data_IF_876235356737
#
_entry.id   IF_876235356737
#
_cell.length_a   1.000
_cell.length_b   1.000
_cell.length_c   1.000
_cell.angle_alpha   90.00
_cell.angle_beta   90.00
_cell.angle_gamma   90.00
#
_symmetry.space_group_name_H-M   'P 1'
#
loop_
_entity.id
_entity.type
_entity.pdbx_description
1 polymer ?
#
# COMPACT_ATOMS: atom_id res chain seq x y z
N UNK A 1 -20.24 -0.09 7.90
CA UNK A 1 -19.35 -0.20 8.61
C UNK A 1 -18.30 0.72 7.62
N UNK A 2 -17.73 2.07 8.05
CA UNK A 2 -16.85 2.71 7.59
C UNK A 2 -15.73 1.72 7.50
N UNK A 3 -15.07 1.18 5.88
CA UNK A 3 -13.61 0.47 5.23
C UNK A 3 -12.76 1.67 5.09
N UNK A 4 -12.98 2.94 5.15
CA UNK A 4 -12.01 4.34 4.32
C UNK A 4 -10.64 4.39 5.05
N UNK A 5 -10.77 4.47 6.17
CA UNK A 5 -9.27 4.83 6.86
C UNK A 5 -8.89 4.70 7.93
N UNK A 6 -8.47 3.17 8.18
CA UNK A 6 -7.84 2.77 9.09
C UNK A 6 -6.49 3.40 9.10
N UNK A 7 -6.25 4.47 9.57
CA UNK A 7 -4.99 5.29 9.89
C UNK A 7 -3.85 4.70 11.09
N UNK A 8 -3.14 3.93 10.63
CA UNK A 8 -2.18 3.79 12.11
C UNK A 8 -2.76 3.78 12.95
N UNK A 9 -3.61 2.73 13.30
CA UNK A 9 -3.62 2.53 14.97
C UNK A 9 -4.12 1.03 14.79
N UNK A 10 -4.53 0.65 16.53
CA UNK A 10 -5.14 -0.83 16.60
C UNK A 10 -6.43 -1.38 15.45
N UNK A 11 -7.03 -0.10 15.04
CA UNK A 11 -7.92 -0.03 14.27
C UNK A 11 -6.98 -0.75 12.75
N UNK A 12 -6.29 -1.31 12.52
CA UNK A 12 -5.70 -1.50 11.26
C UNK A 12 -6.25 -2.34 11.22
N UNK A 13 -6.47 -2.95 9.73
CA UNK A 13 -7.45 -4.83 9.41
C UNK A 13 -5.90 -5.48 9.83
N UNK A 14 -4.73 -5.48 9.90
CA UNK A 14 -3.81 -6.13 9.73
C UNK A 14 -3.28 -6.12 11.33
N UNK A 15 -3.62 -5.39 12.15
CA UNK A 15 -2.94 -5.71 13.56
C UNK A 15 -4.98 -6.11 14.08
N UNK A 16 -5.83 -5.94 14.25
CA UNK A 16 -7.23 -7.01 14.10
C UNK A 16 -6.99 -8.45 13.80
N UNK A 17 -6.43 -8.66 12.31
CA UNK A 17 -6.22 -10.35 12.09
C UNK A 17 -5.46 -10.44 13.09
N UNK A 18 -3.99 -10.67 13.23
CA UNK A 18 -3.07 -10.35 14.40
C UNK A 18 -3.45 -10.76 15.59
N UNK A 19 -3.97 -9.65 16.14
CA UNK A 19 -5.13 -10.23 17.74
C UNK A 19 -5.79 -11.43 17.28
N UNK A 20 -6.35 -11.67 15.93
CA UNK A 20 -7.49 -12.99 16.50
C UNK A 20 -6.85 -14.12 16.13
N UNK A 21 -5.44 -13.96 15.42
CA UNK A 21 -4.79 -14.96 14.71
C UNK A 21 -4.13 -15.41 15.94
N UNK A 22 -3.52 -14.95 16.96
CA UNK A 22 -2.99 -14.81 18.32
C UNK A 22 -3.54 -16.01 19.08
N UNK A 23 -4.61 -15.82 18.82
CA UNK A 23 -5.70 -16.68 20.36
C UNK A 23 -6.33 -17.61 19.19
N UNK A 24 -6.35 -17.74 18.09
CA UNK A 24 -6.90 -18.88 17.38
C UNK A 24 -6.02 -20.10 17.30
N UNK A 25 -4.68 -19.55 16.68
CA UNK A 25 -3.38 -20.45 16.10
C UNK A 25 -3.85 -20.94 14.69
N UNK A 26 -5.01 -20.21 13.86
CA UNK A 26 -5.82 -20.64 12.80
C UNK A 26 -5.10 -20.02 11.46
N UNK A 27 -4.67 -20.43 9.93
CA UNK A 27 -4.50 -19.67 8.83
C UNK A 27 -5.27 -19.01 8.48
N UNK A 28 -6.82 -19.76 8.96
CA UNK A 28 -7.74 -19.42 8.25
C UNK A 28 -8.39 -18.14 8.68
N UNK A 29 -8.07 -17.36 9.75
CA UNK A 29 -7.53 -16.43 10.01
C UNK A 29 -7.07 -15.31 9.65
N UNK A 30 -6.15 -15.63 8.89
CA UNK A 30 -4.93 -15.31 8.19
C UNK A 30 -5.03 -14.41 6.94
N UNK A 31 -6.41 -14.00 6.65
CA UNK A 31 -6.27 -13.71 4.98
C UNK A 31 -5.21 -12.55 4.97
N UNK A 32 -5.55 -11.36 5.08
CA UNK A 32 -4.44 -10.42 4.69
C UNK A 32 -2.84 -10.45 4.89
N UNK A 33 -2.41 -11.43 6.44
CA UNK A 33 -1.35 -11.46 6.46
C UNK A 33 -0.73 -12.79 5.44
N UNK A 34 -1.24 -13.49 4.65
CA UNK A 34 -1.42 -14.51 4.15
C UNK A 34 -1.25 -14.14 2.47
N UNK A 35 -2.23 -13.28 2.47
CA UNK A 35 -2.22 -12.40 0.74
C UNK A 35 -1.59 -11.38 0.64
N UNK A 36 -1.35 -10.83 1.36
CA UNK A 36 -0.83 -9.24 1.17
C UNK A 36 0.67 -8.97 2.00
N UNK A 37 0.56 -9.37 3.23
CA UNK A 37 1.37 -9.02 4.08
C UNK A 37 2.73 -10.35 4.92
N UNK A 38 2.93 -11.51 4.10
CA UNK A 38 3.10 -12.48 4.99
C UNK A 38 4.68 -11.84 4.40
N UNK A 39 5.60 -11.25 3.34
CA UNK A 39 6.86 -11.13 3.13
C UNK A 39 7.29 -9.84 3.91
N UNK A 40 6.10 -9.15 3.95
CA UNK A 40 6.91 -8.40 4.58
C UNK A 40 7.39 -8.35 6.29
N UNK A 41 6.07 -9.17 6.71
CA UNK A 41 6.07 -10.06 7.98
C UNK A 41 7.66 -10.69 8.35
N UNK A 42 7.82 -11.70 7.58
CA UNK A 42 9.01 -12.30 7.31
C UNK A 42 10.06 -11.59 7.06
N UNK A 43 10.23 -10.57 6.68
CA UNK A 43 12.00 -9.28 6.45
C UNK A 43 11.75 -8.89 7.63
N UNK A 44 10.88 -8.23 8.13
CA UNK A 44 10.17 -7.85 9.41
C UNK A 44 11.30 -8.44 11.11
N UNK A 45 10.57 -9.33 10.43
CA UNK A 45 10.92 -10.53 11.91
C UNK A 45 12.31 -11.28 11.58
N UNK A 46 12.98 -10.91 10.60
CA UNK A 46 14.41 -11.85 9.89
C UNK A 46 14.19 -13.00 9.92
N UNK A 47 12.66 -13.83 9.52
CA UNK A 47 12.84 -15.24 9.38
C UNK A 47 12.55 -15.17 7.80
N UNK A 48 13.28 -16.96 7.54
CA UNK A 48 13.26 -17.35 6.71
C UNK A 48 11.13 -17.71 6.03
N UNK A 49 11.05 -17.34 4.74
CA UNK A 49 9.87 -17.93 4.24
C UNK A 49 9.57 -19.29 4.69
N UNK A 50 8.22 -19.67 5.08
CA UNK A 50 7.75 -20.85 5.56
C UNK A 50 6.31 -20.94 5.64
N UNK A 51 5.95 -21.92 5.24
CA UNK A 51 4.28 -22.62 5.67
C UNK A 51 3.65 -21.40 6.08
N UNK A 52 2.73 -20.56 6.14
CA UNK A 52 1.75 -19.43 6.86
C UNK A 52 1.37 -20.12 8.45
N UNK A 53 0.80 -21.45 8.79
CA UNK A 53 0.35 -22.52 9.50
C UNK A 53 1.69 -22.26 10.61
N UNK A 54 2.94 -22.93 9.52
CA UNK A 54 4.10 -22.93 10.77
C UNK A 54 4.84 -21.45 11.21
N UNK A 55 4.73 -20.40 10.19
CA UNK A 55 4.96 -19.21 10.86
C UNK A 55 3.99 -18.69 12.05
N UNK A 56 2.83 -18.85 12.09
CA UNK A 56 1.99 -18.35 12.88
C UNK A 56 2.08 -18.90 14.37
N UNK A 57 2.48 -20.28 14.74
CA UNK A 57 2.73 -21.41 15.27
C UNK A 57 4.21 -21.10 16.04
N UNK A 58 4.82 -20.79 15.33
CA UNK A 58 6.55 -20.61 15.66
C UNK A 58 6.67 -19.02 16.09
N UNK A 59 5.60 -18.34 16.36
CA UNK A 59 5.94 -17.00 16.80
C UNK A 59 5.77 -17.11 18.72
N UNK A 60 6.99 -16.38 19.08
CA UNK A 60 6.84 -15.63 20.53
C UNK A 60 5.82 -14.56 20.74
N UNK A 61 5.84 -14.40 22.05
CA UNK A 61 5.20 -13.26 22.28
C UNK A 61 5.69 -11.85 22.30
N UNK A 62 7.10 -11.62 22.03
CA UNK A 62 7.42 -10.88 21.25
C UNK A 62 7.92 -10.43 20.21
N UNK A 63 7.73 -11.87 19.28
CA UNK A 63 7.78 -11.44 18.03
C UNK A 63 5.93 -10.93 17.56
N UNK A 64 5.14 -11.32 18.41
CA UNK A 64 3.88 -10.94 18.17
C UNK A 64 3.36 -9.42 18.26
N UNK A 65 4.02 -9.14 19.28
CA UNK A 65 3.77 -7.65 20.12
C UNK A 65 4.84 -6.86 18.54
N UNK A 66 5.86 -7.06 18.17
CA UNK A 66 6.62 -7.05 17.58
C UNK A 66 5.97 -6.56 16.14
N UNK A 67 5.07 -7.85 15.51
CA UNK A 67 3.99 -7.35 14.62
C UNK A 67 3.09 -6.64 14.74
N UNK A 68 2.80 -6.75 15.64
CA UNK A 68 1.19 -5.73 16.36
C UNK A 68 2.03 -4.09 15.96
N UNK A 69 3.05 -4.26 16.62
CA UNK A 69 3.62 -2.17 16.44
C UNK A 69 3.72 -2.25 15.16
N UNK A 70 4.41 -3.01 14.26
CA UNK A 70 4.76 -2.60 12.71
C UNK A 70 3.65 -2.59 12.20
N UNK A 71 2.21 -3.38 12.89
CA UNK A 71 0.92 -3.28 11.82
C UNK A 71 0.35 -2.18 11.98
N UNK A 72 0.67 -1.28 13.28
CA UNK A 72 -0.07 0.29 13.38
C UNK A 72 0.53 0.96 12.76
N UNK A 73 1.47 0.82 11.68
CA UNK A 73 1.79 1.66 10.66
C UNK A 73 1.45 1.64 9.44
N UNK A 74 1.06 0.24 9.28
CA UNK A 74 0.19 0.15 7.98
C UNK A 74 -1.65 0.32 7.71
N UNK A 75 -1.31 1.00 6.73
CA UNK A 75 -3.37 1.33 5.90
C UNK A 75 -3.44 0.74 5.16
N UNK A 76 -4.70 0.51 4.96
CA UNK A 76 -5.15 0.12 3.71
C UNK A 76 -6.14 0.85 2.76
N UNK A 77 -5.85 1.46 1.95
CA UNK A 77 -7.02 2.20 1.21
C UNK A 77 -7.17 1.69 0.05
N UNK A 78 -8.62 1.82 -0.20
CA UNK A 78 -9.15 1.46 -1.37
C UNK A 78 -9.14 2.14 -2.77
N UNK A 79 -8.86 2.10 -3.84
CA UNK A 79 -9.04 2.75 -5.25
C UNK A 79 -10.40 3.17 -5.54
N UNK A 80 -11.28 1.85 -5.12
CA UNK A 80 -12.71 1.56 -5.31
C UNK A 80 -13.39 1.80 -4.15
N UNK A 81 -14.17 3.01 -3.75
CA UNK A 81 -14.97 3.31 -2.44
C UNK A 81 -15.80 2.63 -1.93
N UNK A 82 -16.45 1.53 -3.16
CA UNK A 82 -18.26 1.05 -2.98
C UNK A 82 -17.69 -0.70 -2.39
N UNK A 83 -18.02 -1.17 -2.30
CA UNK A 83 -18.23 -2.72 -1.47
C UNK A 83 -18.57 -3.65 -2.59
N UNK A 84 -17.57 -3.95 -3.32
CA UNK A 84 -17.97 -4.99 -4.24
C UNK A 84 -17.30 -6.56 -4.14
N UNK A 85 -17.27 -7.81 -4.19
CA UNK A 85 -17.01 -8.96 -4.43
C UNK A 85 -15.88 -9.63 -5.11
N UNK A 86 -15.92 -8.22 -6.34
CA UNK A 86 -15.28 -8.00 -7.46
C UNK A 86 -15.52 -6.93 -8.29
N UNK A 87 -14.54 -5.64 -8.44
CA UNK A 87 -14.62 -4.60 -8.96
C UNK A 87 -14.74 -4.96 -10.37
N UNK A 88 -14.31 -5.28 -10.82
CA UNK A 88 -13.67 -6.04 -11.92
C UNK A 88 -12.64 -5.20 -13.07
N UNK A 89 -11.99 -4.40 -12.44
CA UNK A 89 -10.99 -3.66 -12.89
C UNK A 89 -10.18 -4.47 -14.56
N UNK A 90 -10.49 -3.72 -15.42
CA UNK A 90 -10.24 -4.18 -16.84
C UNK A 90 -8.85 -3.38 -17.43
N UNK A 91 -8.16 -3.94 -18.05
CA UNK A 91 -7.20 -3.23 -19.58
C UNK A 91 -8.26 -3.17 -20.11
N UNK A 92 -8.64 -3.40 -20.70
CA UNK A 92 -10.13 -3.25 -22.19
C UNK A 92 -10.73 -2.24 -22.27
N UNK A 93 -10.81 -1.01 -23.12
CA UNK A 93 -11.20 0.14 -23.32
C UNK A 93 -13.12 0.09 -22.87
N UNK A 94 -12.96 -1.14 -23.17
CA UNK A 94 -14.91 -1.48 -22.30
C UNK A 94 -14.50 -1.47 -21.06
N UNK A 95 -15.10 -0.87 -20.15
CA UNK A 95 -14.37 0.37 -19.06
C UNK A 95 -15.66 -0.59 -18.00
N UNK A 96 -15.39 -1.07 -17.09
CA UNK A 96 -15.74 -2.13 -15.62
C UNK A 96 -16.24 -0.21 -15.02
N UNK A 97 -17.68 -0.44 -14.38
CA UNK A 97 -18.11 0.37 -13.12
C UNK A 97 -16.99 0.76 -12.73
N UNK A 98 -16.34 -0.06 -11.98
CA UNK A 98 -14.89 0.47 -11.09
C UNK A 98 -13.88 0.77 -12.52
N UNK A 99 -13.44 0.76 -13.45
CA UNK A 99 -12.96 1.78 -13.83
C UNK A 99 -13.39 3.37 -14.24
N UNK A 100 -14.72 3.21 -14.38
CA UNK A 100 -15.41 4.26 -14.67
C UNK A 100 -15.10 5.36 -13.16
N UNK A 101 -15.56 4.96 -11.91
CA UNK A 101 -15.52 5.54 -11.12
C UNK A 101 -13.85 6.01 -10.65
N UNK A 102 -12.99 5.28 -10.59
CA UNK A 102 -11.78 5.59 -10.20
C UNK A 102 -10.99 6.51 -11.49
N UNK A 103 -11.52 6.45 -12.35
CA UNK A 103 -11.32 7.03 -13.92
C UNK A 103 -12.11 8.76 -13.81
N UNK A 104 -13.09 8.94 -13.07
CA UNK A 104 -13.65 10.23 -12.99
C UNK A 104 -13.26 11.16 -12.11
N UNK A 105 -14.01 12.24 -12.65
CA UNK A 105 -13.61 13.14 -11.50
C UNK A 105 -14.55 13.99 -10.43
N UNK A 106 -15.11 12.42 -9.96
CA UNK A 106 -15.71 12.80 -8.92
C UNK A 106 -14.97 13.23 -7.47
N UNK A 107 -15.64 13.75 -6.69
CA UNK A 107 -15.21 13.42 -4.76
C UNK A 107 -15.14 12.13 -4.31
N UNK A 108 -15.91 11.16 -5.17
CA UNK A 108 -15.89 9.79 -4.19
C UNK A 108 -14.55 9.48 -5.45
N UNK A 109 -14.23 9.29 -6.64
CA UNK A 109 -13.78 8.68 -7.57
C UNK A 109 -12.04 8.88 -6.92
N UNK A 110 -12.23 10.52 -6.47
CA UNK A 110 -11.11 11.07 -6.28
C UNK A 110 -10.38 10.90 -4.79
N UNK A 111 -11.39 10.47 -3.88
CA UNK A 111 -11.11 10.26 -2.38
C UNK A 111 -9.60 9.70 -2.14
N UNK A 112 -9.42 8.62 -2.47
CA UNK A 112 -8.32 7.54 -1.85
C UNK A 112 -6.83 8.43 -2.53
N UNK A 113 -7.29 9.05 -3.72
CA UNK A 113 -5.80 9.70 -4.54
C UNK A 113 -6.11 11.14 -3.58
N UNK A 114 -6.96 11.60 -3.23
CA UNK A 114 -6.43 13.30 -2.50
C UNK A 114 -5.67 12.47 -1.26
N UNK A 115 -5.88 11.50 0.07
CA UNK A 115 -5.59 11.19 0.61
C UNK A 115 -4.23 10.35 1.05
N UNK A 116 -3.81 10.10 -0.31
CA UNK A 116 -2.17 10.22 -1.01
C UNK A 116 -1.82 11.22 -0.91
N UNK A 117 -2.14 12.32 -1.79
CA UNK A 117 -1.45 13.41 -2.06
C UNK A 117 -1.49 13.98 -1.15
N UNK A 118 -2.37 14.09 -0.17
CA UNK A 118 -1.99 15.44 1.30
C UNK A 118 -1.48 14.33 2.01
N UNK A 119 -1.24 13.08 2.06
CA UNK A 119 -0.01 12.66 3.33
C UNK A 119 1.67 12.92 2.54
N UNK A 120 1.40 12.68 1.41
CA UNK A 120 2.74 13.64 0.31
C UNK A 120 3.56 14.91 0.89
N UNK A 121 2.01 15.41 0.69
CA UNK A 121 2.37 16.98 0.78
C UNK A 121 2.57 17.64 2.32
N UNK A 122 1.61 16.67 3.63
CA UNK A 122 2.01 17.06 4.43
C UNK A 122 3.11 16.84 5.23
N UNK A 123 4.02 15.39 4.60
CA UNK A 123 4.97 14.71 4.97
C UNK A 123 6.22 16.17 4.37
N UNK A 124 6.25 16.25 3.05
CA UNK A 124 7.22 17.29 2.97
C UNK A 124 6.93 19.00 3.51
N UNK A 125 5.66 19.47 3.82
CA UNK A 125 5.57 20.60 4.73
C UNK A 125 6.47 20.26 5.91
N UNK A 126 6.31 19.43 6.55
CA UNK A 126 7.13 19.25 7.97
C UNK A 126 8.51 19.28 7.42
N UNK A 127 9.49 18.24 6.80
CA UNK A 127 10.28 18.21 6.45
C UNK A 127 11.05 19.14 6.39
N UNK A 128 10.38 20.88 5.55
CA UNK A 128 11.00 22.02 5.25
C UNK A 128 11.11 22.35 6.20
N UNK A 129 10.10 22.42 7.01
CA UNK A 129 10.15 23.59 8.68
C UNK A 129 11.23 22.80 9.38
N UNK A 130 11.64 22.01 9.34
CA UNK A 130 12.70 20.99 10.64
C UNK A 130 12.38 20.32 11.69
N UNK A 131 11.13 20.99 11.53
CA UNK A 131 10.24 20.04 12.76
C UNK A 131 9.68 18.90 12.52
N UNK A 132 10.45 18.03 11.38
CA UNK A 132 9.90 16.57 10.74
C UNK A 132 11.00 15.80 11.57
N UNK A 133 11.46 16.16 12.78
CA UNK A 133 12.37 15.11 13.56
C UNK A 133 11.63 13.84 13.90
N UNK A 134 11.69 12.96 13.37
CA UNK A 134 11.07 11.88 13.48
C UNK A 134 9.57 11.79 12.87
N UNK A 135 9.28 12.26 11.86
CA UNK A 135 7.97 11.68 11.35
C UNK A 135 8.43 10.80 10.04
N UNK A 136 7.76 10.07 10.31
CA UNK A 136 7.71 8.19 9.39
C UNK A 136 7.32 9.07 7.63
N UNK A 137 8.32 9.10 7.06
CA UNK A 137 8.23 9.12 5.18
C UNK A 137 6.87 8.36 4.88
N UNK A 138 6.27 8.57 4.22
CA UNK A 138 5.03 7.45 3.97
C UNK A 138 5.59 6.95 2.57
N UNK A 139 5.10 5.56 2.03
CA UNK A 139 5.50 4.40 1.38
C UNK A 139 4.01 4.17 1.01
N UNK A 140 3.94 4.22 -0.10
CA UNK A 140 2.79 3.64 -1.10
C UNK A 140 2.78 2.43 -2.00
N UNK A 141 2.20 0.97 -1.18
CA UNK A 141 2.21 0.05 -2.30
C UNK A 141 1.09 -0.20 -3.21
N UNK A 142 1.39 0.09 -4.07
CA UNK A 142 -0.10 -0.08 -4.99
C UNK A 142 -0.17 -1.68 -6.12
N UNK A 143 -1.18 -2.13 -5.94
CA UNK A 143 -1.73 -3.07 -6.62
C UNK A 143 -2.48 -2.13 -8.02
N UNK A 144 -2.46 -2.63 -8.84
CA UNK A 144 -3.01 -2.59 -10.22
C UNK A 144 -2.89 -0.91 -10.41
N UNK A 145 -1.40 -0.32 -10.25
CA UNK A 145 -1.74 1.15 -9.96
C UNK A 145 -2.15 2.08 -11.50
N UNK A 146 -1.77 1.61 -12.79
CA UNK A 146 -2.32 2.19 -13.94
C UNK A 146 -3.41 2.61 -13.84
N UNK A 147 -4.45 1.02 -13.60
CA UNK A 147 -6.02 0.65 -13.98
C UNK A 147 -6.41 1.54 -13.04
N UNK A 148 -6.20 1.27 -11.57
CA UNK A 148 -7.10 1.96 -10.72
C UNK A 148 -6.83 2.86 -9.96
N UNK A 149 -5.26 3.12 -9.97
CA UNK A 149 -5.12 4.46 -9.31
C UNK A 149 -4.37 5.91 -9.81
N UNK A 150 -3.81 5.52 -11.02
CA UNK A 150 -3.15 6.43 -11.92
C UNK A 150 -4.47 7.74 -12.18
N UNK A 151 -5.20 6.98 -12.86
CA UNK A 151 -6.47 8.29 -13.38
C UNK A 151 -6.57 8.97 -12.58
N UNK A 152 -7.27 8.63 -11.19
CA UNK A 152 -7.44 9.31 -9.50
C UNK A 152 -6.42 9.70 -9.27
N UNK A 153 -5.07 9.83 -9.07
CA UNK A 153 -4.51 10.49 -9.15
C UNK A 153 -3.48 11.76 -9.99
N UNK A 154 -3.92 11.65 -11.31
CA UNK A 154 -3.97 12.43 -12.64
C UNK A 154 -5.12 13.87 -12.41
N UNK A 155 -6.15 12.89 -12.24
CA UNK A 155 -6.63 13.79 -11.64
C UNK A 155 -7.03 14.63 -10.45
N UNK A 156 -6.23 14.29 -9.29
CA UNK A 156 -6.18 15.05 -8.24
C UNK A 156 -5.00 16.26 -8.22
N UNK A 157 -4.03 15.90 -9.55
CA UNK A 157 -2.99 16.57 -9.83
C UNK A 157 -3.72 17.82 -10.63
N UNK A 158 -4.05 17.57 -11.81
CA UNK A 158 -4.78 17.84 -13.02
C UNK A 158 -6.12 19.34 -12.49
N UNK A 159 -6.95 18.58 -11.70
CA UNK A 159 -8.45 19.87 -11.03
C UNK A 159 -7.95 19.86 -9.93
N UNK A 160 -7.21 19.40 -8.83
CA UNK A 160 -7.14 20.12 -7.63
C UNK A 160 -6.11 21.10 -7.70
N UNK A 161 -5.12 20.36 -8.00
CA UNK A 161 -3.89 21.26 -7.67
C UNK A 161 -3.44 21.78 -8.75
N UNK A 162 -4.06 21.95 -10.08
CA UNK A 162 -3.95 22.61 -11.23
C UNK A 162 -3.02 22.68 -12.21
N UNK A 163 -2.10 21.44 -11.79
CA UNK A 163 -0.76 21.18 -12.93
C UNK A 163 -1.09 21.05 -14.44
N UNK A 164 -0.53 20.95 -15.11
CA UNK A 164 -0.66 20.82 -16.24
C UNK A 164 -0.06 19.26 -16.47
N UNK A 165 0.02 18.49 -18.06
CA UNK A 165 -0.07 17.39 -18.22
C UNK A 165 1.10 17.00 -18.18
N UNK A 166 2.27 17.57 -18.43
CA UNK A 166 3.60 17.74 -18.37
C UNK A 166 4.19 17.47 -16.96
N UNK A 167 3.35 18.51 -16.54
CA UNK A 167 4.14 18.86 -14.64
C UNK A 167 3.44 17.42 -13.86
N UNK A 168 2.27 17.40 -14.19
CA UNK A 168 1.83 15.91 -13.29
C UNK A 168 2.41 14.64 -13.71
N UNK A 169 2.79 14.12 -15.05
CA UNK A 169 3.75 13.24 -15.56
C UNK A 169 5.46 13.21 -15.07
N UNK A 170 5.74 14.12 -14.54
CA UNK A 170 7.39 14.67 -13.74
C UNK A 170 6.80 13.98 -12.22
N UNK A 171 5.93 14.76 -11.71
CA UNK A 171 5.66 14.91 -10.53
C UNK A 171 5.51 13.22 -9.68
N UNK A 172 4.38 12.69 -10.92
CA UNK A 172 4.25 11.71 -10.49
C UNK A 172 5.63 10.62 -10.92
N UNK A 173 6.68 10.50 -11.39
CA UNK A 173 7.79 10.15 -11.62
C UNK A 173 8.73 10.41 -10.32
N UNK A 174 8.51 11.63 -9.89
CA UNK A 174 9.33 11.55 -8.42
C UNK A 174 8.64 10.67 -7.86
N UNK A 175 7.22 11.27 -7.51
CA UNK A 175 6.70 10.20 -6.13
C UNK A 175 6.68 8.51 -6.26
N UNK A 176 7.18 7.89 -7.51
CA UNK A 176 7.86 6.90 -7.40
C UNK A 176 9.48 6.73 -7.55
N UNK A 177 10.10 7.49 -7.53
CA UNK A 177 11.44 8.07 -7.09
C UNK A 177 11.28 7.93 -5.19
N UNK A 178 10.40 8.22 -4.82
CA UNK A 178 10.68 8.91 -3.56
C UNK A 178 9.32 7.97 -2.51
N UNK A 179 8.36 7.61 -3.52
CA UNK A 179 6.87 7.47 -1.96
C UNK A 179 6.18 6.06 -3.17
N UNK A 180 6.17 5.62 -4.30
CA UNK A 180 5.78 4.87 -4.72
C UNK A 180 6.16 3.99 -5.22
N UNK A 181 5.76 2.77 -4.50
CA UNK A 181 5.93 1.35 -5.34
C UNK A 181 4.62 0.54 -5.63
N UNK A 182 4.96 -0.59 -6.85
CA UNK A 182 3.77 -1.05 -7.42
C UNK A 182 4.18 -2.55 -7.34
N UNK A 183 3.00 -3.42 -7.08
CA UNK A 183 3.22 -4.98 -7.15
C UNK A 183 3.04 -5.48 -8.93
N UNK A 184 4.24 -6.62 -9.28
CA UNK A 184 4.19 -6.88 -10.39
C UNK A 184 2.95 -8.03 -10.17
N UNK A 185 1.70 -7.41 -11.57
CA UNK A 185 0.46 -8.20 -11.42
C UNK A 185 0.58 -9.54 -11.77
N UNK A 186 1.33 -9.72 -13.13
CA UNK A 186 1.65 -10.98 -13.83
C UNK A 186 2.19 -12.09 -12.96
N UNK A 187 3.10 -11.52 -11.66
CA UNK A 187 3.60 -12.75 -10.86
C UNK A 187 3.00 -13.03 -9.65
N UNK A 188 1.99 -12.05 -9.70
CA UNK A 188 1.24 -12.31 -7.90
C UNK A 188 0.56 -13.09 -8.54
N UNK A 189 1.08 -14.26 -7.02
CA UNK A 189 0.48 -15.49 -6.37
C UNK A 189 -0.44 -14.70 -5.42
N UNK A 190 -1.93 -14.78 -5.45
CA UNK A 190 -2.89 -14.81 -4.19
C UNK A 190 -2.77 -16.08 -2.81
N UNK A 191 -1.83 -16.99 -3.21
CA UNK A 191 -2.23 -18.45 -2.14
C UNK A 191 -0.66 -17.81 -1.87
N UNK A 192 0.40 -17.32 -2.63
CA UNK A 192 1.36 -17.64 -1.33
C UNK A 192 1.42 -16.25 -1.07
N UNK A 193 1.30 -15.18 -0.92
CA UNK A 193 0.91 -14.38 0.16
C UNK A 193 2.30 -13.16 0.35
N UNK A 194 3.01 -13.10 -1.11
CA UNK A 194 4.01 -12.72 -0.59
C UNK A 194 4.19 -11.33 -1.84
N UNK A 195 3.79 -10.21 -0.86
CA UNK A 195 3.38 -8.87 -2.06
C UNK A 195 5.64 -8.39 -1.68
N UNK A 196 6.16 -8.68 -0.72
CA UNK A 196 7.68 -7.89 -0.83
C UNK A 196 7.93 -8.39 -2.38
N UNK A 197 8.10 -9.72 -2.37
CA UNK A 197 8.77 -10.48 -3.52
C UNK A 197 8.03 -10.01 -4.61
N UNK A 198 7.33 -9.63 -5.38
CA UNK A 198 6.62 -8.99 -6.87
C UNK A 198 6.44 -7.59 -6.43
N UNK A 199 6.85 -6.73 -5.81
CA UNK A 199 7.30 -5.25 -5.45
C UNK A 199 8.27 -4.93 -6.34
N UNK A 200 8.10 -4.38 -7.79
CA UNK A 200 9.05 -3.98 -8.70
C UNK A 200 9.19 -2.22 -8.82
N UNK A 201 10.51 -1.93 -9.43
CA UNK A 201 10.28 -0.89 -10.02
C UNK A 201 9.45 0.23 -10.79
N UNK A 202 8.67 -0.46 -11.26
CA UNK A 202 7.80 0.12 -12.14
C UNK A 202 7.75 0.13 -13.52
N UNK A 203 6.59 1.02 -13.73
CA UNK A 203 6.23 1.66 -15.28
C UNK A 203 7.40 2.90 -15.14
N UNK A 204 7.74 3.58 -14.44
CA UNK A 204 8.49 4.93 -14.29
C UNK A 204 9.76 5.06 -14.78
N UNK A 205 10.56 3.81 -14.82
CA UNK A 205 11.48 3.50 -15.49
C UNK A 205 12.56 3.67 -14.30
N UNK A 206 12.28 3.83 -12.69
CA UNK A 206 13.11 3.83 -11.47
C UNK A 206 14.56 2.50 -12.20
N UNK A 207 15.88 3.37 -11.70
CA UNK A 207 16.62 2.56 -11.51
C UNK A 207 16.84 1.68 -10.20
N UNK A 208 17.61 0.71 -10.45
CA UNK A 208 17.82 -0.47 -9.37
C UNK A 208 18.44 0.27 -8.17
N UNK A 209 19.45 1.08 -8.16
CA UNK A 209 19.50 1.83 -6.83
C UNK A 209 18.87 2.91 -5.90
N UNK A 210 17.74 3.22 -7.30
CA UNK A 210 16.00 4.24 -6.76
C UNK A 210 15.75 3.37 -6.07
N UNK A 211 14.96 2.10 -6.76
CA UNK A 211 14.05 0.80 -6.40
C UNK A 211 14.49 0.73 -4.80
N UNK A 212 16.01 -0.33 -4.86
CA UNK A 212 16.51 -0.57 -3.69
C UNK A 212 16.61 0.00 -2.32
N UNK A 213 16.47 1.79 -2.66
CA UNK A 213 16.25 2.79 -1.94
C UNK A 213 15.02 2.83 -1.13
N UNK A 214 14.28 2.74 -1.89
CA UNK A 214 12.66 2.98 -1.64
C UNK A 214 12.10 1.45 -0.75
N UNK A 215 12.89 0.40 -1.81
CA UNK A 215 12.53 -0.59 -0.47
C UNK A 215 12.97 -1.10 0.71
N UNK A 216 14.37 -0.35 0.70
CA UNK A 216 15.15 -0.75 2.24
C UNK A 216 14.66 0.25 3.14
N UNK A 217 14.10 1.39 2.56
CA UNK A 217 13.25 2.41 3.40
C UNK A 217 11.75 1.97 4.33
N UNK A 218 10.80 1.40 2.91
CA UNK A 218 9.89 0.95 3.67
C UNK A 218 9.50 -0.35 4.70
N UNK A 219 11.31 -1.16 4.65
CA UNK A 219 10.80 -2.18 5.29
C UNK A 219 12.53 -2.43 6.30
N UNK A 220 13.38 -1.14 6.07
CA UNK A 220 13.88 -1.00 7.05
C UNK A 220 13.49 -0.81 8.80
N UNK A 221 14.17 -2.07 9.48
CA UNK A 221 13.72 -1.33 11.22
C UNK A 221 14.31 -0.08 11.37
N UNK A 222 13.55 0.63 11.97
CA UNK A 222 14.18 2.18 12.55
C UNK A 222 14.88 1.16 14.18
#
# INVERSE_FOLDING_TARGET
>A
KNHIVNIGTESSILYQELEKIKNTCSKEDAYYLSHYFAHICFNYLEKKQIPMQKFISNLNDEEWEKLKDMSKLIVNLEAFPFRSKNPGFTKSKKSSFANHIVSSNTKVGMLSARIIIWRIVKYLEKKDKEEGKGEVKPIFIFRRFNTAWLPSIQNVLLLDLKFNKNECDELIKKFHQEFFLTIREQEYDRQSGFVGKYICKNNYKLTDKEFEKIFNEAFSKK
#
